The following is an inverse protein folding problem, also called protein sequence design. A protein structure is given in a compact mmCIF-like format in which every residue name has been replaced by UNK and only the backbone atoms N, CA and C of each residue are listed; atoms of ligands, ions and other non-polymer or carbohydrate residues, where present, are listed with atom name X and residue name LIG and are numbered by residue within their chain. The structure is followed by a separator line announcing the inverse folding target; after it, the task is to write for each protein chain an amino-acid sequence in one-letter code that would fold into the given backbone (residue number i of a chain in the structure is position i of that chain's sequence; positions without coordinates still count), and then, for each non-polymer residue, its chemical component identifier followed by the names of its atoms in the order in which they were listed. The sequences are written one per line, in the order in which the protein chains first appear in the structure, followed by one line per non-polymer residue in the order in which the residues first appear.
data_IF_384980580457
#
_entry.id   IF_384980580457
#
_cell.length_a   1.000
_cell.length_b   1.000
_cell.length_c   1.000
_cell.angle_alpha   90.00
_cell.angle_beta   90.00
_cell.angle_gamma   90.00
#
_symmetry.space_group_name_H-M   'P 1'
#
loop_
_entity.id
_entity.type
_entity.pdbx_description
1 polymer ?
#
# COMPACT_ATOMS: atom_id res chain seq x y z
N UNK A 1 -18.62 50.68 49.42
CA UNK A 1 -19.53 49.23 48.61
C UNK A 1 -18.82 49.96 47.32
N UNK A 2 -18.13 49.15 46.50
CA UNK A 2 -17.36 47.89 46.42
C UNK A 2 -18.02 47.33 44.98
N UNK A 3 -17.46 47.80 44.06
CA UNK A 3 -16.34 47.18 42.73
C UNK A 3 -18.20 46.79 41.66
N UNK A 4 -17.82 47.42 40.36
CA UNK A 4 -18.34 47.03 39.51
C UNK A 4 -17.67 45.80 38.69
N UNK A 5 -18.74 44.70 38.51
CA UNK A 5 -18.20 43.26 37.91
C UNK A 5 -17.67 43.38 36.31
N UNK A 6 -16.47 43.02 36.20
CA UNK A 6 -16.25 43.32 34.18
C UNK A 6 -16.76 41.62 33.70
N UNK A 7 -17.37 42.13 32.67
CA UNK A 7 -17.77 40.38 32.03
C UNK A 7 -16.40 40.14 31.18
N UNK A 8 -16.17 38.97 31.29
CA UNK A 8 -14.80 38.70 30.84
C UNK A 8 -15.54 37.69 29.48
N UNK A 9 -15.42 37.82 28.46
CA UNK A 9 -15.92 37.11 26.89
C UNK A 9 -14.75 35.81 26.58
N UNK A 10 -14.57 35.23 27.33
CA UNK A 10 -13.62 34.05 26.72
C UNK A 10 -14.27 33.73 25.24
N UNK A 11 -14.09 33.70 24.41
CA UNK A 11 -13.88 33.12 22.85
C UNK A 11 -13.20 32.21 22.87
N UNK A 12 -13.59 30.74 23.08
CA UNK A 12 -12.79 29.80 22.50
C UNK A 12 -12.42 29.10 20.86
N UNK A 13 -11.34 29.24 20.71
CA UNK A 13 -11.28 28.85 19.25
C UNK A 13 -11.61 27.93 19.01
N UNK A 14 -12.44 27.20 18.36
CA UNK A 14 -12.97 26.25 17.76
C UNK A 14 -12.04 25.38 17.05
N UNK A 15 -11.19 24.31 17.41
CA UNK A 15 -9.97 23.92 17.04
C UNK A 15 -11.08 22.80 16.00
N UNK A 16 -10.83 23.17 14.37
CA UNK A 16 -11.17 22.40 13.32
C UNK A 16 -10.65 20.75 13.63
N UNK A 17 -11.31 19.93 13.83
CA UNK A 17 -11.12 18.68 14.10
C UNK A 17 -9.89 18.48 12.56
N UNK A 18 -8.68 17.96 13.08
CA UNK A 18 -7.68 17.48 12.32
C UNK A 18 -8.77 16.23 11.32
N UNK A 19 -8.42 16.22 10.13
CA UNK A 19 -8.75 14.63 9.00
C UNK A 19 -8.50 13.64 9.91
N UNK A 20 -9.73 13.12 10.45
CA UNK A 20 -9.05 11.81 11.22
C UNK A 20 -8.14 10.53 10.30
N UNK A 21 -6.99 10.26 10.53
CA UNK A 21 -6.34 9.86 9.86
C UNK A 21 -7.19 8.08 9.07
N UNK A 22 -7.11 8.11 7.91
CA UNK A 22 -7.66 6.66 7.55
C UNK A 22 -7.15 5.58 7.72
N UNK A 23 -7.94 5.17 8.66
CA UNK A 23 -7.39 3.54 8.91
C UNK A 23 -7.17 2.62 7.97
N UNK A 24 -6.57 1.54 8.51
CA UNK A 24 -5.47 0.97 7.36
C UNK A 24 -6.37 -0.20 7.57
N UNK A 25 -7.17 -0.89 6.28
CA UNK A 25 -7.68 -2.53 6.13
C UNK A 25 -6.82 -3.70 6.56
N UNK A 26 -7.08 -3.82 7.27
CA UNK A 26 -6.90 -5.67 7.61
C UNK A 26 -6.94 -6.27 6.28
N UNK A 27 -7.72 -6.26 5.23
CA UNK A 27 -7.99 -7.25 4.60
C UNK A 27 -7.77 -6.73 3.02
N UNK A 28 -7.13 -7.05 1.78
CA UNK A 28 -6.67 -6.57 0.91
C UNK A 28 -7.62 -7.27 -0.30
N UNK A 29 -8.00 -6.36 -1.25
CA UNK A 29 -8.84 -6.68 -2.21
C UNK A 29 -8.52 -6.74 -3.93
N UNK A 30 -8.00 -7.62 -4.54
CA UNK A 30 -7.38 -7.40 -5.76
C UNK A 30 -8.30 -7.36 -6.99
N UNK A 31 -9.10 -5.97 -7.24
CA UNK A 31 -9.74 -5.75 -8.75
C UNK A 31 -8.86 -6.83 -10.41
N UNK A 32 -9.90 -7.22 -11.00
CA UNK A 32 -9.09 -7.19 -12.35
C UNK A 32 -8.35 -6.12 -13.27
N UNK A 33 -8.70 -5.22 -13.05
CA UNK A 33 -7.66 -3.87 -12.80
C UNK A 33 -6.70 -3.73 -12.61
N UNK A 34 -6.31 -4.00 -11.42
CA UNK A 34 -5.14 -4.16 -10.81
C UNK A 34 -4.55 -5.21 -10.91
N UNK A 35 -5.13 -6.62 -11.14
CA UNK A 35 -4.38 -7.74 -11.56
C UNK A 35 -3.93 -7.39 -13.17
N UNK A 36 -5.04 -6.76 -14.34
CA UNK A 36 -4.19 -6.42 -15.35
C UNK A 36 -2.67 -5.83 -15.35
N UNK A 37 -2.75 -4.43 -14.55
CA UNK A 37 -1.64 -3.53 -14.32
C UNK A 37 -0.79 -4.34 -13.95
N UNK A 38 -0.57 -5.13 -12.47
CA UNK A 38 0.12 -5.56 -12.31
C UNK A 38 0.76 -6.99 -13.23
N UNK A 39 0.28 -7.63 -13.97
CA UNK A 39 0.76 -8.39 -15.51
C UNK A 39 1.55 -7.75 -16.38
N UNK A 40 0.53 -6.50 -16.65
CA UNK A 40 1.30 -5.81 -17.96
C UNK A 40 2.52 -5.49 -17.65
N UNK A 41 2.60 -4.92 -16.10
CA UNK A 41 3.72 -4.40 -15.93
C UNK A 41 5.05 -5.21 -15.26
N UNK A 42 4.83 -6.21 -14.42
CA UNK A 42 5.42 -7.12 -13.58
C UNK A 42 5.50 -8.68 -14.23
N UNK A 43 5.11 -8.78 -15.44
CA UNK A 43 5.16 -10.32 -16.03
C UNK A 43 6.15 -10.06 -17.36
N UNK A 44 6.74 -10.87 -17.83
CA UNK A 44 7.27 -11.54 -18.81
C UNK A 44 6.41 -11.41 -19.68
N UNK A 45 6.59 -10.24 -20.81
CA UNK A 45 5.77 -10.01 -22.25
C UNK A 45 4.75 -9.02 -21.90
N UNK A 46 4.94 -8.29 -20.69
CA UNK A 46 3.98 -7.34 -19.94
C UNK A 46 4.42 -5.88 -20.62
N UNK A 47 3.34 -5.27 -21.37
CA UNK A 47 3.81 -4.37 -22.71
C UNK A 47 4.32 -2.72 -21.61
N UNK A 48 4.35 -3.08 -20.04
CA UNK A 48 5.10 -2.25 -19.56
C UNK A 48 6.31 -2.62 -18.37
N UNK A 49 7.07 -4.06 -18.67
CA UNK A 49 7.61 -4.75 -18.05
C UNK A 49 9.35 -4.44 -18.17
N UNK A 50 9.43 -3.95 -19.69
CA UNK A 50 10.76 -3.21 -19.69
C UNK A 50 11.87 -2.54 -18.74
N UNK A 51 13.06 -2.94 -17.80
CA UNK A 51 13.40 -3.05 -16.65
C UNK A 51 13.15 -2.67 -15.13
N UNK A 52 12.05 -3.39 -14.97
CA UNK A 52 11.42 -3.48 -13.34
C UNK A 52 11.70 -5.08 -13.33
N UNK A 53 11.48 -5.28 -12.44
CA UNK A 53 11.23 -6.68 -11.83
C UNK A 53 10.19 -7.29 -12.24
N UNK A 54 10.40 -9.04 -12.17
CA UNK A 54 9.12 -9.46 -13.10
C UNK A 54 8.81 -10.67 -12.07
N UNK A 55 7.50 -10.84 -11.72
CA UNK A 55 7.22 -12.41 -11.09
C UNK A 55 7.24 -13.42 -12.00
N UNK A 56 7.49 -14.82 -11.52
CA UNK A 56 7.25 -15.61 -12.23
C UNK A 56 6.23 -15.49 -12.88
N UNK A 57 6.07 -17.01 -14.46
CA UNK A 57 5.34 -16.40 -15.32
C UNK A 57 3.37 -17.01 -14.45
N UNK A 58 3.96 -18.21 -13.31
CA UNK A 58 3.53 -18.98 -12.94
C UNK A 58 2.34 -18.35 -11.60
N UNK A 59 3.24 -17.26 -11.06
CA UNK A 59 2.49 -16.57 -9.98
C UNK A 59 1.05 -16.41 -9.53
N UNK A 60 0.97 -17.29 -8.67
CA UNK A 60 -0.65 -16.48 -7.95
C UNK A 60 -0.69 -15.40 -7.55
N UNK A 61 -1.27 -14.07 -8.18
CA UNK A 61 -1.35 -12.99 -7.47
C UNK A 61 -2.24 -12.63 -6.32
N UNK A 62 -3.29 -13.65 -6.35
CA UNK A 62 -4.52 -13.45 -5.24
C UNK A 62 -3.33 -14.61 -3.91
N UNK A 63 -3.01 -15.72 -4.09
CA UNK A 63 -2.18 -16.04 -3.02
C UNK A 63 -1.66 -15.24 -2.31
N UNK A 64 -0.52 -13.98 -3.38
CA UNK A 64 0.31 -13.28 -3.08
C UNK A 64 -0.21 -12.57 -2.18
N UNK A 65 -1.56 -11.56 -2.51
CA UNK A 65 -2.04 -10.78 -1.72
C UNK A 65 -2.64 -11.11 -0.61
N UNK A 66 -3.24 -12.61 -0.67
CA UNK A 66 -3.60 -13.00 1.32
C UNK A 66 -2.39 -12.90 1.71
N UNK A 67 -1.44 -13.71 1.43
CA UNK A 67 0.04 -13.17 2.37
C UNK A 67 -0.02 -12.51 2.73
N UNK A 68 -0.05 -10.65 1.86
CA UNK A 68 0.32 -9.99 2.11
C UNK A 68 -0.18 -9.33 3.42
N UNK A 69 -1.67 -9.89 3.51
CA UNK A 69 -2.59 -9.06 4.90
C UNK A 69 -1.56 -9.64 6.11
N UNK A 70 -0.95 -10.24 6.45
CA UNK A 70 -0.27 -10.93 7.60
C UNK A 70 0.99 -10.09 7.64
N UNK A 71 1.38 -9.27 6.45
CA UNK A 71 2.40 -7.91 6.84
C UNK A 71 1.63 -6.88 7.22
N UNK A 72 2.77 -6.32 8.48
CA UNK A 72 2.43 -4.90 8.75
C UNK A 72 2.36 -4.13 7.84
N UNK A 73 1.30 -3.06 7.31
CA UNK A 73 1.03 -2.00 6.39
C UNK A 73 2.17 -0.69 7.15
N UNK A 74 2.52 0.05 6.43
CA UNK A 74 3.32 1.04 6.25
C UNK A 74 2.57 2.02 5.55
N UNK A 75 2.00 2.90 5.98
CA UNK A 75 1.90 3.83 5.07
C UNK A 75 2.26 5.31 4.77
N UNK A 76 2.47 5.40 3.51
CA UNK A 76 3.34 6.30 2.86
C UNK A 76 2.72 7.58 2.57
N UNK A 77 3.79 8.70 2.30
CA UNK A 77 3.53 9.79 2.20
C UNK A 77 2.30 10.27 0.92
N UNK A 78 2.12 9.48 -0.17
CA UNK A 78 1.09 9.66 -0.99
C UNK A 78 -0.80 8.66 -0.42
N UNK A 79 -0.50 8.58 0.91
CA UNK A 79 -1.69 8.21 1.79
C UNK A 79 -1.69 6.56 1.40
N UNK A 80 -1.17 6.03 0.27
CA UNK A 80 -1.30 4.33 0.13
C UNK A 80 -0.78 3.42 1.54
N UNK A 81 -1.08 2.58 1.28
CA UNK A 81 -0.26 1.40 2.50
C UNK A 81 0.45 0.64 1.27
N UNK A 82 2.00 0.60 2.19
CA UNK A 82 2.81 -0.61 1.91
C UNK A 82 2.79 -1.64 2.69
N UNK A 83 2.83 -2.63 1.85
CA UNK A 83 3.31 -4.05 2.85
C UNK A 83 3.95 -4.65 1.47
N UNK A 84 5.49 -5.48 3.04
CA UNK A 84 6.39 -6.30 2.44
C UNK A 84 6.29 -7.18 2.91
N UNK A 85 6.41 -8.37 2.14
CA UNK A 85 6.14 -10.04 2.60
C UNK A 85 6.76 -10.59 1.86
N UNK A 86 7.06 -11.79 2.22
CA UNK A 86 7.91 -13.19 1.73
C UNK A 86 7.25 -13.96 0.95
N UNK A 87 7.78 -14.35 -0.08
CA UNK A 87 7.25 -15.43 -0.36
C UNK A 87 8.03 -17.02 -0.14
N UNK A 88 7.25 -18.45 -0.25
CA UNK A 88 8.03 -19.53 0.12
C UNK A 88 9.28 -19.74 -0.52
N UNK A 89 9.24 -19.42 -1.88
CA UNK A 89 9.88 -19.43 -2.77
C UNK A 89 10.71 -18.54 -3.86
N UNK A 90 11.32 -18.77 -4.93
CA UNK A 90 11.80 -17.65 -5.27
C UNK A 90 10.33 -17.03 -6.50
N UNK A 91 10.29 -16.11 -6.51
CA UNK A 91 8.46 -15.47 -6.90
C UNK A 91 9.33 -14.73 -8.04
N UNK A 92 10.42 -14.20 -8.34
CA UNK A 92 10.39 -13.06 -9.58
C UNK A 92 12.11 -12.94 -9.26
N UNK A 93 12.28 -11.84 -10.25
CA UNK A 93 13.39 -11.71 -10.89
C UNK A 93 13.63 -10.37 -10.88
N UNK A 94 15.06 -9.44 -10.18
CA UNK A 94 15.08 -8.40 -10.10
C UNK A 94 15.72 -7.63 -11.69
N UNK A 95 14.89 -6.72 -12.18
CA UNK A 95 15.22 -6.07 -13.53
C UNK A 95 16.31 -5.43 -13.58
N UNK A 96 17.15 -5.41 -12.43
CA UNK A 96 18.21 -4.53 -12.44
C UNK A 96 19.74 -5.39 -12.35
N UNK A 97 19.40 -6.47 -11.80
CA UNK A 97 20.63 -7.82 -12.02
C UNK A 97 20.38 -8.69 -12.57
N UNK A 98 18.96 -9.56 -12.65
CA UNK A 98 18.63 -10.65 -13.11
C UNK A 98 18.83 -11.74 -11.70
N UNK A 99 19.01 -11.03 -10.28
CA UNK A 99 18.91 -11.92 -9.63
C UNK A 99 17.54 -12.64 -8.90
N UNK A 100 17.66 -13.47 -8.72
CA UNK A 100 16.36 -14.43 -7.69
C UNK A 100 15.54 -13.23 -6.63
N UNK A 101 14.06 -13.56 -6.46
CA UNK A 101 14.05 -12.31 -5.30
C UNK A 101 12.79 -13.46 -4.92
N UNK A 102 12.81 -13.38 -3.48
CA UNK A 102 11.86 -14.30 -2.70
C UNK A 102 10.90 -13.22 -1.82
N UNK A 103 11.10 -11.74 -2.08
CA UNK A 103 10.37 -10.72 -1.36
C UNK A 103 9.33 -9.95 -2.42
N UNK A 104 8.28 -9.84 -1.65
CA UNK A 104 7.20 -8.56 -3.18
C UNK A 104 6.84 -8.19 -1.87
N UNK A 105 6.48 -6.49 -2.90
CA UNK A 105 5.50 -5.36 -2.14
C UNK A 105 4.25 -5.35 -2.98
N UNK A 106 3.03 -4.92 -2.08
CA UNK A 106 1.80 -4.77 -2.24
C UNK A 106 1.68 -3.55 -1.84
N UNK A 107 1.28 -2.00 -2.85
CA UNK A 107 0.81 -0.89 -2.24
C UNK A 107 -0.90 -1.15 -2.59
N UNK A 108 -1.74 -0.59 -1.64
CA UNK A 108 -3.10 -0.94 -1.50
C UNK A 108 -3.53 0.33 -1.51
N UNK A 109 -4.67 0.99 -1.31
CA UNK A 109 -5.45 2.20 -0.92
C UNK A 109 -5.92 1.68 0.67
N UNK A 110 -5.99 2.80 1.51
CA UNK A 110 -6.29 2.60 2.79
C UNK A 110 -7.69 1.70 3.35
N UNK A 111 -8.48 1.63 2.40
CA UNK A 111 -9.55 0.89 2.38
C UNK A 111 -9.08 -0.66 1.61
N UNK A 112 -7.93 -0.76 1.57
CA UNK A 112 -7.39 -2.15 1.23
C UNK A 112 -7.65 -2.51 -0.65
N UNK A 113 -8.02 -1.95 -1.26
CA UNK A 113 -8.16 -1.98 -2.69
C UNK A 113 -6.88 -1.72 -3.22
N UNK A 114 -6.25 -3.03 -3.67
CA UNK A 114 -4.48 -3.27 -4.38
C UNK A 114 -4.62 -2.11 -5.42
N UNK A 115 -3.73 -1.40 -5.39
CA UNK A 115 -3.05 -0.99 -6.38
C UNK A 115 -2.13 -0.95 -7.49
N UNK A 116 -1.43 -1.71 -7.13
CA UNK A 116 -0.38 -2.40 -7.33
C UNK A 116 0.68 -3.77 -6.62
N UNK A 117 1.54 -4.77 -7.57
CA UNK A 117 2.09 -5.48 -6.66
C UNK A 117 3.42 -5.31 -7.38
N UNK A 118 4.47 -6.02 -7.17
CA UNK A 118 6.36 -6.14 -7.91
C UNK A 118 7.19 -7.18 -6.71
N UNK A 119 7.63 -8.11 -7.35
CA UNK A 119 8.94 -8.87 -6.47
C UNK A 119 9.83 -7.51 -6.33
N UNK A 120 10.16 -7.76 -4.91
CA UNK A 120 11.31 -6.67 -4.75
C UNK A 120 11.04 -6.32 -3.24
N UNK A 121 11.71 -5.28 -2.72
CA UNK A 121 11.49 -4.09 -1.61
C UNK A 121 11.25 -2.51 -1.84
#
# INVERSE_FOLDING_TARGET
MLQIALALLMAFPSAAAAPAKKETAAVLRLSARAEKHVRESHFTGGKKSRGKSLFLPDTDLSELVKKAEASKPRRQKNGRDKRVAAGHSVIGTSGRTGAPLKTYVVIAEPDGGVVTMYPGR
#
